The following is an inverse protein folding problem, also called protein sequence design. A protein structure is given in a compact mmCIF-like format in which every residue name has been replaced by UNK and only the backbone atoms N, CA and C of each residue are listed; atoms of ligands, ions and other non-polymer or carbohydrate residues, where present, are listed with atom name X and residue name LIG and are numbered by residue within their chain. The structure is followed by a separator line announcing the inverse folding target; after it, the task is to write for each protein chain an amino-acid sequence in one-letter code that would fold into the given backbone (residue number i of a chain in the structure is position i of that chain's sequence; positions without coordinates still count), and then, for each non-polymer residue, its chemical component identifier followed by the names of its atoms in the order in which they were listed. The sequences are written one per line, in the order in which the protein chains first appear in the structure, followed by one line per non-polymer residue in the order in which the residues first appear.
data_IF_423706607093
#
_entry.id   IF_423706607093
#
_cell.length_a   1.000
_cell.length_b   1.000
_cell.length_c   1.000
_cell.angle_alpha   90.00
_cell.angle_beta   90.00
_cell.angle_gamma   90.00
#
_symmetry.space_group_name_H-M   'P 1'
#
loop_
_entity.id
_entity.type
_entity.pdbx_description
1 polymer ?
#
# COMPACT_ATOMS: atom_id res chain seq x y z
N UNK A 1 19.27 5.44 10.81
CA UNK A 1 19.61 6.23 9.62
C UNK A 1 18.43 7.13 9.51
N UNK A 2 17.98 8.41 10.01
CA UNK A 2 17.00 8.95 9.95
C UNK A 2 17.23 9.05 8.43
N UNK A 3 15.82 9.23 7.53
CA UNK A 3 15.63 9.37 5.86
C UNK A 3 15.19 10.89 6.24
N UNK A 4 16.14 11.77 5.55
CA UNK A 4 16.35 13.15 5.62
C UNK A 4 14.69 14.00 5.03
N UNK A 5 14.18 14.48 5.87
CA UNK A 5 12.69 15.15 5.21
C UNK A 5 13.21 15.60 3.79
N UNK A 6 12.59 15.42 2.73
CA UNK A 6 12.15 15.87 1.17
C UNK A 6 11.12 16.69 1.28
N UNK A 7 11.53 18.21 1.39
CA UNK A 7 10.15 18.57 1.44
C UNK A 7 9.47 19.07 0.40
N UNK A 8 9.60 18.72 -0.70
CA UNK A 8 9.14 18.94 -1.92
C UNK A 8 8.23 17.74 -2.68
N UNK A 9 7.84 16.89 -1.89
CA UNK A 9 6.84 15.55 -2.42
C UNK A 9 5.93 16.22 -2.85
N UNK A 10 5.10 15.33 -4.33
CA UNK A 10 4.14 15.22 -5.21
C UNK A 10 3.19 15.09 -4.61
N UNK A 11 2.69 16.04 -3.82
CA UNK A 11 1.04 16.18 -3.69
C UNK A 11 -0.05 16.46 -4.13
N UNK A 12 -1.17 15.32 -4.29
CA UNK A 12 -1.80 15.12 -5.19
C UNK A 12 -3.49 15.45 -4.33
N UNK A 13 -4.03 16.50 -4.60
CA UNK A 13 -5.35 16.46 -4.14
C UNK A 13 -5.96 15.33 -3.55
N UNK A 14 -6.76 15.41 -2.60
CA UNK A 14 -7.94 14.08 -2.67
C UNK A 14 -8.41 13.50 -3.89
N UNK A 15 -8.82 14.55 -4.63
CA UNK A 15 -9.91 14.30 -5.38
C UNK A 15 -9.24 13.95 -6.86
N UNK A 16 -7.76 14.66 -7.18
CA UNK A 16 -7.21 13.94 -8.18
C UNK A 16 -6.43 12.65 -7.65
N UNK A 17 -6.20 12.08 -6.16
CA UNK A 17 -5.89 10.99 -6.12
C UNK A 17 -7.32 9.84 -5.94
N UNK A 18 -8.08 10.09 -6.10
CA UNK A 18 -9.47 9.49 -6.06
C UNK A 18 -9.50 9.14 -7.52
N UNK A 19 -9.84 10.27 -8.48
CA UNK A 19 -9.46 9.71 -9.84
C UNK A 19 -8.42 8.69 -10.36
N UNK A 20 -7.31 9.24 -9.67
CA UNK A 20 -6.30 8.20 -10.08
C UNK A 20 -6.44 6.77 -10.08
N UNK A 21 -7.39 6.56 -8.87
CA UNK A 21 -8.01 4.97 -8.74
C UNK A 21 -9.17 4.74 -9.92
N UNK A 22 -9.55 5.64 -9.79
CA UNK A 22 -11.32 5.99 -10.75
C UNK A 22 -10.99 5.46 -12.39
N UNK A 23 -10.06 6.41 -12.82
CA UNK A 23 -9.59 6.89 -14.24
C UNK A 23 -10.47 6.01 -15.42
N UNK A 24 -10.37 5.26 -16.13
CA UNK A 24 -10.90 4.70 -17.08
C UNK A 24 -11.70 3.09 -16.41
N UNK A 25 -11.76 2.69 -15.42
CA UNK A 25 -12.05 2.17 -14.75
C UNK A 25 -11.39 1.30 -13.71
N UNK A 26 -11.71 0.44 -12.48
CA UNK A 26 -11.08 -0.55 -12.27
C UNK A 26 -10.83 -1.65 -12.85
N UNK A 27 -9.66 -2.68 -13.35
CA UNK A 27 -9.75 -3.57 -13.80
C UNK A 27 -10.36 -4.67 -13.24
N UNK A 28 -11.49 -4.31 -12.59
CA UNK A 28 -12.14 -5.63 -11.93
C UNK A 28 -13.81 -4.79 -11.46
N UNK A 29 -14.91 -5.56 -11.84
CA UNK A 29 -16.39 -5.47 -11.88
C UNK A 29 -16.56 -5.25 -10.21
N UNK A 30 -15.71 -5.82 -9.28
CA UNK A 30 -16.42 -6.05 -7.93
C UNK A 30 -15.48 -4.90 -6.97
N UNK A 31 -14.81 -4.26 -7.21
CA UNK A 31 -13.82 -2.62 -6.71
C UNK A 31 -14.47 -1.32 -7.06
N UNK A 32 -14.69 -0.94 -6.05
CA UNK A 32 -14.83 0.75 -5.70
C UNK A 32 -14.34 1.41 -5.00
N UNK A 33 -14.26 2.39 -5.36
CA UNK A 33 -13.43 3.82 -4.63
C UNK A 33 -14.36 5.02 -3.39
N UNK A 34 -14.09 4.77 -1.96
CA UNK A 34 -14.46 5.55 -1.19
C UNK A 34 -13.73 6.64 -1.45
N UNK A 35 -14.47 7.82 -2.05
CA UNK A 35 -13.41 9.03 -2.04
C UNK A 35 -13.74 10.33 -1.25
N UNK A 36 -14.31 9.90 -0.01
CA UNK A 36 -14.54 10.77 1.31
C UNK A 36 -13.49 10.96 2.49
N UNK A 37 -13.40 11.31 3.27
CA UNK A 37 -12.41 11.40 4.47
C UNK A 37 -12.23 10.60 5.12
N UNK A 38 -10.89 9.99 5.50
CA UNK A 38 -11.01 9.04 6.54
C UNK A 38 -11.53 9.55 7.80
N UNK A 39 -11.71 10.61 8.39
CA UNK A 39 -12.74 11.41 9.61
C UNK A 39 -14.02 10.64 9.25
N UNK A 40 -14.48 10.38 7.91
CA UNK A 40 -16.30 10.48 7.57
C UNK A 40 -16.07 8.78 7.60
N UNK A 41 -15.15 7.79 7.45
CA UNK A 41 -15.23 6.86 7.31
C UNK A 41 -16.29 6.14 8.79
N UNK A 42 -15.88 6.43 9.54
CA UNK A 42 -17.19 5.79 10.76
C UNK A 42 -18.18 6.45 10.15
N UNK A 43 -18.60 7.42 10.20
CA UNK A 43 -20.22 7.20 9.66
C UNK A 43 -20.49 6.97 8.62
N UNK A 44 -19.84 6.78 7.58
CA UNK A 44 -20.33 6.55 6.25
C UNK A 44 -20.40 4.70 6.36
N UNK A 45 -19.68 4.30 7.53
CA UNK A 45 -19.63 2.52 7.82
C UNK A 45 -20.63 2.22 8.49
N UNK A 46 -20.95 3.16 9.65
CA UNK A 46 -22.29 2.98 10.48
C UNK A 46 -23.74 2.65 9.72
N UNK A 47 -23.87 4.02 8.95
CA UNK A 47 -24.94 4.13 7.83
C UNK A 47 -24.83 2.60 6.60
N UNK A 48 -24.24 2.82 6.44
CA UNK A 48 -23.94 1.20 5.79
C UNK A 48 -24.68 0.08 5.94
N UNK A 49 -23.63 -0.33 7.50
CA UNK A 49 -24.45 -1.27 8.11
C UNK A 49 -25.53 -1.40 8.94
N UNK A 50 -26.47 -0.30 8.84
CA UNK A 50 -27.70 -0.22 9.77
C UNK A 50 -28.73 -0.26 8.63
N UNK A 51 -28.67 0.26 7.49
CA UNK A 51 -29.05 -0.07 6.11
C UNK A 51 -29.20 -1.52 5.82
N UNK A 52 -27.81 -2.06 5.42
CA UNK A 52 -28.00 -3.19 4.93
C UNK A 52 -28.41 -4.73 6.03
N UNK A 53 -28.64 -4.36 7.19
CA UNK A 53 -29.22 -4.93 8.70
C UNK A 53 -30.96 -4.94 8.51
N UNK A 54 -31.27 -3.92 7.54
CA UNK A 54 -32.71 -3.42 7.90
C UNK A 54 -33.40 -4.69 6.81
N UNK A 55 -32.55 -4.46 5.39
CA UNK A 55 -32.51 -5.72 4.78
C UNK A 55 -32.53 -7.21 4.95
N UNK A 56 -32.25 -7.43 6.49
CA UNK A 56 -31.52 -8.94 6.44
C UNK A 56 -29.84 -9.61 6.02
N UNK A 57 -28.94 -8.08 5.63
CA UNK A 57 -27.58 -8.58 5.29
C UNK A 57 -27.06 -8.21 6.18
N UNK A 58 -25.88 -8.79 6.86
CA UNK A 58 -25.02 -8.89 7.65
C UNK A 58 -23.53 -8.78 6.79
N UNK A 59 -23.23 -7.79 6.81
CA UNK A 59 -21.79 -6.80 6.61
C UNK A 59 -20.62 -7.17 6.87
N UNK A 60 -19.87 -7.79 7.15
CA UNK A 60 -18.38 -7.69 7.72
C UNK A 60 -17.33 -6.94 6.87
N UNK A 61 -16.49 -6.03 7.59
CA UNK A 61 -15.73 -5.71 7.17
C UNK A 61 -14.21 -6.20 7.59
N UNK A 62 -13.25 -6.88 6.72
CA UNK A 62 -11.99 -6.81 6.51
C UNK A 62 -11.30 -6.07 5.69
N UNK A 63 -9.87 -5.90 6.80
CA UNK A 63 -8.74 -4.73 6.63
C UNK A 63 -7.96 -5.45 5.90
N UNK A 64 -7.67 -5.34 4.26
CA UNK A 64 -6.44 -5.45 3.67
C UNK A 64 -5.41 -4.97 3.63
N UNK A 65 -3.97 -5.58 4.21
CA UNK A 65 -3.12 -4.93 4.33
C UNK A 65 -1.66 -5.37 3.71
N UNK A 66 -0.80 -4.38 3.48
CA UNK A 66 0.75 -4.72 2.68
C UNK A 66 1.39 -5.75 3.99
N UNK A 67 2.39 -5.95 3.60
CA UNK A 67 2.91 -7.16 4.53
C UNK A 67 4.23 -5.84 5.26
N UNK A 68 3.95 -5.05 4.90
CA UNK A 68 4.89 -3.84 5.99
C UNK A 68 4.05 -3.41 7.19
N UNK A 69 2.39 -3.66 7.29
CA UNK A 69 1.77 -3.13 7.98
C UNK A 69 1.16 -4.17 8.82
N UNK A 70 2.06 -5.61 8.65
CA UNK A 70 1.68 -6.59 9.09
C UNK A 70 3.18 -7.55 9.18
N UNK A 71 3.55 -7.30 10.71
CA UNK A 71 5.27 -7.85 10.83
C UNK A 71 4.88 -8.80 11.89
N UNK A 72 5.97 -9.84 11.61
CA UNK A 72 6.10 -10.59 13.06
C UNK A 72 6.25 -10.09 14.30
N UNK A 73 6.54 -8.60 14.64
CA UNK A 73 7.00 -7.66 15.99
C UNK A 73 6.01 -7.25 16.22
N UNK A 74 5.47 -6.36 15.29
CA UNK A 74 4.23 -5.44 15.19
C UNK A 74 2.89 -5.85 15.35
N UNK A 75 2.40 -7.32 14.78
CA UNK A 75 1.57 -7.92 15.00
C UNK A 75 0.45 -7.25 14.14
N UNK A 76 -0.51 -7.37 14.60
CA UNK A 76 -1.72 -6.68 14.62
C UNK A 76 -2.93 -5.76 14.57
N UNK A 77 -2.80 -4.60 14.54
CA UNK A 77 -3.33 -3.77 15.35
C UNK A 77 -5.53 -3.11 14.80
N UNK A 78 -6.57 -3.84 15.56
CA UNK A 78 -7.46 -3.74 14.81
C UNK A 78 -8.52 -2.33 14.45
N UNK A 79 -7.45 -1.57 15.93
CA UNK A 79 -8.27 -0.05 15.74
C UNK A 79 -7.88 0.97 15.00
N UNK A 80 -6.92 0.85 14.12
CA UNK A 80 -6.85 1.88 13.26
C UNK A 80 -7.55 1.94 12.18
N UNK A 81 -9.08 0.86 11.82
CA UNK A 81 -10.03 0.70 10.98
C UNK A 81 -11.23 0.45 11.16
N UNK A 82 -11.19 0.47 12.82
CA UNK A 82 -11.87 -0.52 13.47
C UNK A 82 -12.71 -1.66 12.72
N UNK A 83 -11.41 -3.05 12.28
CA UNK A 83 -11.91 -3.86 11.61
C UNK A 83 -11.01 -4.98 12.29
N UNK A 84 -11.72 -6.18 12.90
CA UNK A 84 -11.41 -6.85 13.92
C UNK A 84 -10.88 -8.12 12.58
N UNK A 85 -11.21 -8.02 11.46
CA UNK A 85 -10.05 -9.36 10.81
C UNK A 85 -9.36 -8.17 9.64
N UNK A 86 -7.81 -9.24 9.37
CA UNK A 86 -7.47 -8.73 8.26
C UNK A 86 -6.89 -9.63 7.12
N UNK A 87 -6.41 -8.89 6.00
CA UNK A 87 -5.73 -10.21 5.16
C UNK A 87 -4.61 -9.52 4.81
N UNK A 88 -3.39 -10.21 4.72
CA UNK A 88 -2.56 -9.93 4.27
C UNK A 88 -1.72 -10.99 3.33
N UNK A 89 -0.51 -10.39 2.17
CA UNK A 89 -0.05 -11.40 1.52
C UNK A 89 1.58 -10.88 1.21
N UNK A 90 2.35 -11.62 0.49
CA UNK A 90 3.59 -11.02 0.70
C UNK A 90 3.79 -11.27 -1.29
N UNK A 91 2.56 -11.06 -1.84
CA UNK A 91 2.50 -10.72 -3.41
C UNK A 91 3.42 -9.57 -3.99
N UNK A 92 3.62 -8.32 -3.02
CA UNK A 92 3.88 -7.06 -3.49
C UNK A 92 5.38 -7.17 -2.77
N UNK A 93 6.03 -8.38 -1.93
CA UNK A 93 7.42 -7.89 -1.09
C UNK A 93 6.86 -9.25 -0.07
N UNK A 94 8.61 -9.63 0.42
CA UNK A 94 8.20 -10.29 1.27
C UNK A 94 7.79 -9.71 2.69
N UNK A 95 7.18 -10.92 3.32
CA UNK A 95 6.56 -10.75 4.48
C UNK A 95 8.12 -11.37 5.56
N UNK A 96 8.51 -10.39 7.12
CA UNK A 96 9.02 -11.21 7.82
C UNK A 96 8.71 -12.43 8.66
N UNK A 97 7.86 -12.67 8.01
CA UNK A 97 6.95 -14.05 9.09
C UNK A 97 7.25 -15.12 8.37
N UNK A 98 7.34 -15.07 6.74
CA UNK A 98 7.43 -16.41 5.93
C UNK A 98 8.59 -16.86 5.95
N UNK A 99 8.92 -18.22 6.06
CA UNK A 99 9.87 -19.18 6.45
C UNK A 99 9.81 -20.31 4.96
N UNK A 100 10.37 -20.77 4.58
CA UNK A 100 10.33 -21.60 3.21
C UNK A 100 9.26 -22.92 3.67
N UNK A 101 9.40 -23.11 5.08
CA UNK A 101 8.44 -24.07 5.41
C UNK A 101 7.72 -24.06 7.00
N UNK A 102 7.49 -22.74 7.42
CA UNK A 102 6.69 -22.28 8.65
C UNK A 102 6.37 -21.06 8.19
N UNK A 103 5.65 -20.12 9.24
CA UNK A 103 5.53 -19.16 9.91
C UNK A 103 5.46 -18.96 10.80
N UNK A 104 6.75 -17.77 11.22
CA UNK A 104 6.66 -17.23 12.36
C UNK A 104 5.19 -16.11 13.09
N UNK A 105 5.21 -16.99 14.10
CA UNK A 105 4.13 -16.15 15.02
C UNK A 105 4.02 -14.41 15.03
N UNK A 106 3.03 -14.67 14.85
CA UNK A 106 2.40 -12.90 15.11
C UNK A 106 2.42 -12.26 16.64
N UNK A 107 2.63 -11.36 16.55
CA UNK A 107 2.88 -11.04 18.17
C UNK A 107 1.39 -10.78 18.87
N UNK A 108 1.05 -10.84 19.70
CA UNK A 108 -0.58 -10.56 19.96
C UNK A 108 -1.67 -11.92 19.60
N UNK A 109 -1.08 -12.59 18.70
CA UNK A 109 -1.81 -13.70 17.66
C UNK A 109 -1.54 -14.65 18.17
N UNK A 110 -2.86 -15.87 18.35
CA UNK A 110 -2.17 -17.40 17.92
C UNK A 110 -1.25 -17.79 17.34
N UNK A 111 -0.63 -19.15 17.26
CA UNK A 111 -0.29 -19.82 16.41
C UNK A 111 -0.66 -19.94 14.80
N UNK A 112 0.12 -19.85 14.10
CA UNK A 112 -0.35 -19.86 12.56
C UNK A 112 -1.25 -21.36 12.13
N UNK A 113 -2.33 -21.50 12.00
CA UNK A 113 -3.04 -22.91 11.30
C UNK A 113 -3.69 -22.47 10.00
N UNK A 114 -3.49 -23.60 9.27
CA UNK A 114 -4.11 -23.47 7.72
C UNK A 114 -5.71 -24.21 7.69
N UNK A 115 -6.17 -23.11 6.89
CA UNK A 115 -7.70 -23.61 6.43
C UNK A 115 -7.60 -24.41 5.65
N UNK A 116 -8.28 -26.17 5.61
CA UNK A 116 -7.82 -27.49 5.20
C UNK A 116 -7.94 -27.04 3.57
N UNK A 117 -8.01 -27.92 2.30
CA UNK A 117 -7.71 -29.85 2.73
C UNK A 117 -6.50 -30.26 1.91
N UNK A 118 -5.80 -31.74 2.32
CA UNK A 118 -5.67 -32.90 1.76
C UNK A 118 -4.14 -32.90 0.51
N UNK A 119 -3.76 -32.16 0.02
CA UNK A 119 -3.25 -31.99 -1.22
C UNK A 119 -2.41 -31.69 -2.22
N UNK A 120 -2.32 -30.21 -1.39
CA UNK A 120 -1.45 -29.10 -1.95
C UNK A 120 0.01 -29.01 -1.07
N UNK A 121 1.10 -28.51 -1.89
CA UNK A 121 2.55 -28.07 -1.61
C UNK A 121 1.84 -26.73 -0.34
N UNK A 122 2.94 -26.67 0.58
CA UNK A 122 2.93 -26.05 1.62
C UNK A 122 2.32 -24.30 1.19
N UNK A 123 3.00 -24.12 0.34
CA UNK A 123 3.26 -22.82 -0.76
C UNK A 123 1.91 -21.89 -1.23
N UNK A 124 0.47 -22.57 -1.00
CA UNK A 124 -0.04 -21.98 -1.32
C UNK A 124 -1.78 -22.15 -0.76
N UNK A 125 -1.60 -22.45 0.86
CA UNK A 125 -2.07 -22.02 1.54
C UNK A 125 -2.64 -21.09 2.56
N UNK A 126 -4.03 -20.60 2.65
CA UNK A 126 -4.11 -19.88 3.67
C UNK A 126 -3.55 -19.97 5.11
N UNK A 127 -3.43 -19.46 5.74
CA UNK A 127 -2.84 -19.86 7.34
C UNK A 127 -3.82 -18.45 7.77
N UNK A 128 -4.52 -18.78 9.24
CA UNK A 128 -4.96 -18.12 9.61
C UNK A 128 -4.42 -18.29 11.33
N UNK A 129 -4.29 -16.71 11.90
CA UNK A 129 -4.01 -16.39 13.31
C UNK A 129 -5.33 -15.63 13.75
N UNK A 130 -5.44 -15.91 14.94
CA UNK A 130 -6.56 -15.20 15.86
C UNK A 130 -5.69 -13.94 16.89
N UNK A 131 -6.33 -13.02 17.15
CA UNK A 131 -6.15 -11.88 17.96
C UNK A 131 -5.96 -12.84 19.48
N UNK A 132 -5.27 -12.61 20.22
CA UNK A 132 -5.30 -12.96 21.63
C UNK A 132 -6.24 -11.74 23.09
N UNK A 133 -6.24 -11.09 22.78
CA UNK A 133 -6.35 -9.87 23.38
C UNK A 133 -7.55 -8.96 23.35
N UNK A 134 -8.28 -8.99 21.95
CA UNK A 134 -9.51 -8.10 21.50
C UNK A 134 -10.52 -9.20 21.65
N UNK A 135 -11.70 -8.84 22.30
CA UNK A 135 -12.49 -9.51 22.10
C UNK A 135 -13.82 -8.59 21.01
N UNK A 136 -14.69 -9.15 20.29
CA UNK A 136 -14.28 -10.31 19.47
C UNK A 136 -13.22 -11.11 19.05
N UNK A 137 -12.65 -12.03 18.99
CA UNK A 137 -11.08 -12.04 18.59
C UNK A 137 -11.32 -12.01 16.71
N UNK A 138 -10.30 -10.81 16.74
CA UNK A 138 -9.83 -11.01 15.41
C UNK A 138 -8.96 -11.88 14.60
N UNK A 139 -9.73 -12.06 13.12
CA UNK A 139 -8.65 -13.52 12.52
C UNK A 139 -8.06 -12.33 11.76
N UNK A 140 -6.74 -12.38 11.59
CA UNK A 140 -5.73 -12.43 10.60
C UNK A 140 -4.99 -13.38 9.54
N UNK A 141 -5.46 -13.27 8.03
CA UNK A 141 -5.85 -14.43 7.15
C UNK A 141 -3.97 -13.88 6.47
N UNK A 142 -3.12 -14.80 5.72
CA UNK A 142 -1.89 -15.03 5.33
C UNK A 142 -2.43 -15.48 4.46
N UNK A 143 -2.07 -14.91 2.78
CA UNK A 143 -2.71 -15.48 1.61
C UNK A 143 -1.37 -15.64 1.23
N UNK A 144 -0.45 -16.35 1.10
CA UNK A 144 0.83 -16.55 0.11
C UNK A 144 0.71 -16.92 -1.15
N UNK A 145 1.61 -15.65 -1.62
CA UNK A 145 1.40 -15.80 -3.36
C UNK A 145 2.32 -17.09 -3.69
N UNK A 146 2.92 -17.31 -4.99
CA UNK A 146 3.74 -17.91 -5.68
C UNK A 146 4.92 -17.37 -5.86
N UNK A 147 5.98 -17.75 -5.35
CA UNK A 147 6.97 -17.15 -5.07
C UNK A 147 7.99 -16.99 -6.26
N UNK A 148 7.75 -18.21 -7.09
CA UNK A 148 7.91 -18.33 -8.68
C UNK A 148 7.16 -17.28 -9.49
N UNK A 149 6.11 -17.18 -9.12
CA UNK A 149 5.59 -15.47 -9.66
C UNK A 149 5.32 -14.60 -9.16
N UNK A 150 6.05 -14.21 -8.00
CA UNK A 150 6.22 -13.11 -7.52
C UNK A 150 6.84 -12.01 -8.13
N UNK A 151 6.57 -10.99 -8.39
CA UNK A 151 7.21 -9.72 -9.38
C UNK A 151 8.14 -9.19 -8.04
N UNK A 152 9.76 -9.64 -8.80
CA UNK A 152 10.64 -8.50 -7.92
C UNK A 152 10.34 -7.19 -7.51
N UNK A 153 9.43 -6.25 -8.67
CA UNK A 153 9.97 -5.02 -8.75
C UNK A 153 8.14 -4.62 -9.13
N UNK A 154 7.85 -5.15 -7.55
CA UNK A 154 6.01 -4.83 -7.09
C UNK A 154 5.96 -2.95 -7.42
N UNK A 155 4.90 -2.57 -7.84
CA UNK A 155 5.21 -0.95 -7.92
C UNK A 155 4.52 -0.34 -6.39
N UNK A 156 5.53 0.91 -6.87
CA UNK A 156 4.94 1.50 -5.22
C UNK A 156 5.35 2.96 -5.32
N UNK A 157 4.55 3.78 -4.40
CA UNK A 157 4.95 5.20 -4.78
C UNK A 157 6.27 6.11 -4.57
N UNK A 158 6.95 5.08 -4.35
CA UNK A 158 8.61 5.59 -4.34
C UNK A 158 8.91 5.72 -5.88
N UNK A 159 8.81 4.03 -6.27
CA UNK A 159 9.39 3.65 -7.42
C UNK A 159 8.34 4.98 -8.96
N UNK A 160 7.35 5.43 -8.63
CA UNK A 160 6.99 6.43 -9.18
C UNK A 160 7.50 7.81 -9.22
N UNK A 161 7.57 8.23 -7.64
CA UNK A 161 8.79 8.88 -7.86
C UNK A 161 9.97 9.37 -8.57
N UNK A 162 10.55 8.01 -8.16
CA UNK A 162 12.05 8.04 -8.83
C UNK A 162 11.93 8.08 -10.42
N UNK A 163 10.83 7.75 -10.89
CA UNK A 163 10.74 7.75 -12.41
C UNK A 163 10.19 8.97 -12.96
N UNK A 164 9.88 9.62 -12.03
CA UNK A 164 9.17 11.10 -12.52
C UNK A 164 10.35 11.89 -11.96
N UNK A 165 11.11 11.93 -11.37
CA UNK A 165 12.42 12.41 -10.71
C UNK A 165 13.75 12.46 -11.65
N UNK A 166 13.81 11.00 -12.49
CA UNK A 166 15.02 10.81 -12.64
C UNK A 166 15.22 10.62 -14.59
N UNK A 167 13.58 11.21 -14.83
CA UNK A 167 13.09 11.15 -16.00
C UNK A 167 12.69 12.12 -17.08
N UNK A 168 13.05 12.71 -18.57
CA UNK A 168 12.25 13.89 -18.75
C UNK A 168 10.44 13.77 -18.98
N UNK A 169 9.87 14.55 -19.10
CA UNK A 169 8.08 14.32 -18.77
C UNK A 169 7.88 14.11 -20.19
N UNK A 170 8.17 13.93 -21.31
CA UNK A 170 7.76 13.32 -22.88
C UNK A 170 8.03 12.11 -22.48
N UNK A 171 8.94 11.04 -21.94
CA UNK A 171 9.13 9.96 -21.35
C UNK A 171 8.52 9.20 -20.30
N UNK A 172 7.47 10.08 -19.57
CA UNK A 172 7.33 9.50 -18.12
C UNK A 172 5.41 8.30 -18.12
N UNK A 173 4.99 8.76 -19.47
CA UNK A 173 3.83 8.26 -19.70
C UNK A 173 4.16 6.40 -19.95
N UNK A 174 4.85 6.84 -20.58
CA UNK A 174 5.52 5.14 -21.29
C UNK A 174 6.65 4.61 -19.97
N UNK A 175 7.21 5.16 -19.25
CA UNK A 175 8.11 4.68 -18.05
C UNK A 175 6.74 4.40 -16.95
N UNK A 176 5.84 4.96 -16.74
CA UNK A 176 5.01 4.49 -15.76
C UNK A 176 3.89 3.65 -15.88
N UNK A 177 3.85 2.72 -17.12
CA UNK A 177 3.01 1.63 -17.84
C UNK A 177 3.76 0.35 -17.13
N UNK A 178 2.73 0.32 -16.58
CA UNK A 178 2.88 -1.39 -15.59
C UNK A 178 3.32 -0.82 -14.00
N UNK A 179 3.37 0.54 -13.99
CA UNK A 179 3.56 0.90 -12.76
C UNK A 179 2.61 1.63 -12.05
N UNK A 180 1.78 2.56 -12.66
CA UNK A 180 0.74 3.22 -12.33
C UNK A 180 -0.55 2.44 -12.93
N UNK A 181 -1.45 2.95 -12.15
CA UNK A 181 -2.74 2.23 -12.35
C UNK A 181 -3.25 3.13 -13.94
N UNK A 182 -3.22 4.78 -13.78
CA UNK A 182 -3.71 5.21 -14.71
C UNK A 182 -2.46 6.32 -14.91
N UNK A 183 -1.00 5.66 -15.82
CA UNK A 183 -0.42 6.70 -16.09
C UNK A 183 -0.86 7.96 -17.02
N UNK A 184 -1.69 8.03 -17.56
CA UNK A 184 -1.66 9.18 -18.56
C UNK A 184 -2.60 10.08 -17.88
N UNK A 185 -3.33 10.38 -17.47
CA UNK A 185 -4.27 10.53 -15.93
C UNK A 185 -3.17 10.99 -14.73
N UNK A 186 -2.58 10.53 -14.91
CA UNK A 186 -1.37 10.91 -13.84
C UNK A 186 -0.20 11.96 -14.31
N UNK A 187 0.30 11.91 -15.65
CA UNK A 187 1.18 12.74 -16.26
C UNK A 187 0.57 13.87 -16.34
N UNK A 188 -1.14 13.95 -16.85
CA UNK A 188 -2.01 15.36 -17.16
C UNK A 188 -1.76 16.01 -15.60
N UNK A 189 -2.12 15.01 -14.24
CA UNK A 189 -2.09 16.04 -13.44
C UNK A 189 -0.83 16.67 -12.81
N UNK A 190 0.40 15.91 -13.20
CA UNK A 190 2.09 16.45 -12.96
C UNK A 190 2.09 17.70 -13.91
N UNK A 191 1.48 17.63 -15.00
CA UNK A 191 1.54 18.55 -15.93
C UNK A 191 0.94 19.88 -15.25
N UNK A 192 -0.05 20.07 -14.92
CA UNK A 192 -0.92 20.93 -13.99
C UNK A 192 0.14 21.35 -12.38
N UNK A 193 1.03 20.46 -12.39
CA UNK A 193 1.96 21.40 -11.02
C UNK A 193 2.62 22.25 -11.07
N UNK A 194 3.12 23.14 -10.36
CA UNK A 194 4.48 23.82 -10.37
C UNK A 194 5.58 22.99 -10.83
N UNK A 195 6.54 23.40 -11.56
CA UNK A 195 7.73 22.33 -12.08
C UNK A 195 8.22 22.23 -11.03
N UNK A 196 8.48 20.89 -10.75
CA UNK A 196 9.64 20.60 -9.03
C UNK A 196 10.78 21.21 -9.23
N UNK A 197 10.75 22.35 -8.04
CA UNK A 197 11.75 23.06 -7.83
C UNK A 197 12.64 22.36 -7.47
N UNK A 198 14.09 22.41 -8.42
CA UNK A 198 15.63 21.93 -8.24
C UNK A 198 15.74 21.64 -7.04
N UNK A 199 16.22 20.56 -6.37
CA UNK A 199 16.44 20.88 -5.03
C UNK A 199 17.40 21.76 -4.97
N UNK A 200 16.93 22.62 -3.99
CA UNK A 200 18.00 23.82 -3.71
C UNK A 200 19.71 23.24 -3.90
N UNK A 201 20.44 24.14 -4.50
CA UNK A 201 22.00 23.31 -4.75
C UNK A 201 22.24 23.13 -3.47
N UNK A 202 23.14 21.64 -3.02
CA UNK A 202 23.34 21.30 -1.69
C UNK A 202 24.55 21.97 -1.14
N UNK A 203 24.73 22.66 0.47
CA UNK A 203 25.62 23.40 0.36
C UNK A 203 26.86 22.82 -0.47
N UNK A 204 27.28 21.47 -0.35
CA UNK A 204 28.39 20.95 -1.26
C UNK A 204 28.23 22.06 -2.51
N UNK A 205 27.05 21.54 -3.23
CA UNK A 205 27.31 22.33 -4.42
C UNK A 205 27.32 23.63 -4.62
N UNK A 206 26.92 24.68 -4.24
CA UNK A 206 27.22 25.85 -3.62
C UNK A 206 28.75 25.68 -3.17
N UNK A 207 29.44 25.16 -2.20
CA UNK A 207 31.08 24.97 -1.95
C UNK A 207 31.62 24.78 -2.77
N UNK A 208 31.37 24.07 -4.27
CA UNK A 208 31.91 23.53 -5.53
C UNK A 208 32.11 24.58 -6.29
N UNK A 209 31.24 25.16 -6.39
CA UNK A 209 30.69 26.53 -7.46
C UNK A 209 31.46 27.67 -6.66
N UNK A 210 31.74 28.16 -5.68
CA UNK A 210 32.56 29.08 -4.57
C UNK A 210 33.91 28.65 -5.14
N UNK A 211 34.27 27.52 -4.95
CA UNK A 211 36.31 26.85 -5.29
C UNK A 211 36.27 27.31 -6.83
N UNK A 212 35.53 26.72 -7.55
CA UNK A 212 35.53 27.30 -9.35
C UNK A 212 35.63 28.59 -9.51
N UNK A 213 35.15 29.50 -8.38
CA UNK A 213 35.11 30.82 -9.01
C UNK A 213 36.54 31.48 -8.54
N UNK A 214 36.80 31.14 -7.91
CA UNK A 214 38.72 31.79 -6.77
C UNK A 214 39.44 31.50 -7.96
N UNK A 215 39.50 30.11 -9.08
CA UNK A 215 41.05 29.83 -9.62
C UNK A 215 40.55 30.49 -10.86
N UNK A 216 41.62 31.61 -11.39
CA UNK A 216 41.90 32.50 -12.57
C UNK A 216 41.19 33.43 -12.42
#
# INVERSE_FOLDING_TARGET
MKMDKRETGIVLSREKRANLWRGDGIPVDWAWVYDNSEASWPGFRTKLVNTLKRDGVDIKFVLLFGPDAITADGGYNPTCWDCGDAITSDISRPVDFRYPNSLRQLAGCTPWVNLQDGRARFDNKVSICRQNRVRPRGTVRFVPCDLDRRSQDAPSSTKIRGIIESSPQEEWEEKLKGVALHPKILVEYLKELPPPTKPAESKEDLAKKQWESIVW
#
